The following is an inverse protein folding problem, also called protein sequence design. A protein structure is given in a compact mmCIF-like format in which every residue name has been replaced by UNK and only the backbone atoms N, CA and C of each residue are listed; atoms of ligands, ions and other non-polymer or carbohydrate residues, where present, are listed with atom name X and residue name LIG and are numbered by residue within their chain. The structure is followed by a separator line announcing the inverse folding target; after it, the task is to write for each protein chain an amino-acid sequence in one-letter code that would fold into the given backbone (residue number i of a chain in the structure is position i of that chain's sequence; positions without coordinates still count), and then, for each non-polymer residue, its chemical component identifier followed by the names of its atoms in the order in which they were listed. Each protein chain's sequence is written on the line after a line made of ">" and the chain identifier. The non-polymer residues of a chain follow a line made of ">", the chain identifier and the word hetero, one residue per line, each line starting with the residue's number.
data_IF_979358218400
#
_entry.id   IF_979358218400
#
_cell.length_a   1.000
_cell.length_b   1.000
_cell.length_c   1.000
_cell.angle_alpha   90.00
_cell.angle_beta   90.00
_cell.angle_gamma   90.00
#
_symmetry.space_group_name_H-M   'P 1'
#
loop_
_entity.id
_entity.type
_entity.pdbx_description
1 polymer ?
#
# COMPACT_ATOMS: atom_id res chain seq x y z
N UNK A 1 61.15 -15.22 -20.22
CA UNK A 1 59.26 -15.18 -20.71
C UNK A 1 59.04 -14.87 -19.50
N UNK A 2 58.80 -13.31 -19.15
CA UNK A 2 58.21 -12.96 -17.85
C UNK A 2 56.79 -12.08 -18.28
N UNK A 3 55.98 -12.57 -17.27
CA UNK A 3 54.79 -12.43 -17.14
C UNK A 3 54.48 -11.09 -16.51
N UNK A 4 54.34 -9.37 -16.86
CA UNK A 4 53.90 -8.59 -16.56
C UNK A 4 52.59 -8.23 -16.14
N UNK A 5 52.13 -8.83 -14.72
CA UNK A 5 51.05 -7.93 -14.06
C UNK A 5 51.42 -6.60 -13.36
N UNK A 6 50.01 -5.92 -14.11
CA UNK A 6 49.83 -4.48 -13.78
C UNK A 6 49.14 -4.89 -12.97
N UNK A 7 49.25 -3.84 -11.72
CA UNK A 7 48.16 -3.26 -10.59
C UNK A 7 47.10 -2.09 -10.86
N UNK A 8 46.05 -2.22 -11.26
CA UNK A 8 45.17 -1.45 -11.14
C UNK A 8 44.52 -1.23 -9.64
N UNK A 9 45.23 -0.55 -9.27
CA UNK A 9 44.23 0.15 -7.98
C UNK A 9 44.31 1.84 -7.97
N UNK A 10 43.00 2.05 -8.91
CA UNK A 10 42.26 3.03 -9.11
C UNK A 10 40.78 3.07 -8.51
N UNK A 11 40.62 3.44 -7.19
CA UNK A 11 38.50 3.42 -7.14
C UNK A 11 38.31 4.44 -7.93
N UNK A 12 36.68 3.56 -8.44
CA UNK A 12 36.11 4.36 -9.29
C UNK A 12 36.09 5.96 -8.90
N UNK A 13 35.92 7.05 -10.10
CA UNK A 13 35.68 8.57 -9.84
C UNK A 13 34.26 8.43 -8.83
N UNK A 14 34.23 9.49 -7.85
CA UNK A 14 33.15 9.71 -6.77
C UNK A 14 31.81 10.13 -7.74
N UNK A 15 31.78 10.64 -9.01
CA UNK A 15 30.23 10.36 -9.32
C UNK A 15 29.94 9.21 -9.74
N UNK A 16 30.75 7.85 -9.77
CA UNK A 16 29.97 6.72 -10.85
C UNK A 16 30.08 5.65 -9.25
N UNK A 17 30.75 6.14 -7.92
CA UNK A 17 30.66 5.44 -6.84
C UNK A 17 28.67 5.73 -6.20
N UNK A 18 28.41 6.88 -6.48
CA UNK A 18 27.35 7.83 -6.16
C UNK A 18 26.25 6.86 -6.68
N UNK A 19 26.33 6.40 -7.99
CA UNK A 19 25.71 5.69 -8.59
C UNK A 19 25.19 4.40 -8.67
N UNK A 20 26.20 3.62 -7.83
CA UNK A 20 26.44 2.35 -7.14
C UNK A 20 25.87 2.01 -5.91
N UNK A 21 25.95 3.53 -4.84
CA UNK A 21 25.53 3.18 -3.84
C UNK A 21 24.42 3.36 -3.47
N UNK A 22 23.46 3.35 -3.74
CA UNK A 22 21.42 3.51 -3.50
C UNK A 22 21.15 2.11 -3.43
N UNK A 23 22.09 1.05 -2.05
CA UNK A 23 21.16 0.03 -2.02
C UNK A 23 20.28 0.87 -0.86
N UNK A 24 19.24 1.98 -1.34
CA UNK A 24 17.88 1.50 -0.68
C UNK A 24 17.76 0.47 0.38
N UNK A 25 17.84 0.28 1.54
CA UNK A 25 17.91 -1.18 2.28
C UNK A 25 16.47 -1.90 1.52
N UNK A 26 16.91 -3.00 1.77
CA UNK A 26 16.16 -3.76 1.08
C UNK A 26 14.49 -3.68 1.94
N UNK A 27 14.66 -3.45 2.82
CA UNK A 27 13.79 -2.87 3.83
C UNK A 27 12.65 -1.87 3.17
N UNK A 28 13.34 -0.91 2.40
CA UNK A 28 12.37 0.20 2.70
C UNK A 28 11.48 0.09 1.40
N UNK A 29 10.02 0.94 1.55
CA UNK A 29 9.30 0.94 0.42
C UNK A 29 9.87 1.63 -0.66
N UNK A 30 9.05 2.00 -1.62
CA UNK A 30 10.13 3.26 -2.97
C UNK A 30 9.18 4.13 -2.83
N UNK A 31 10.34 4.86 -3.35
CA UNK A 31 10.12 6.80 -3.52
C UNK A 31 10.04 6.94 -4.64
N UNK A 32 9.59 7.26 -5.57
CA UNK A 32 10.34 8.30 -6.86
C UNK A 32 10.57 9.20 -6.63
N UNK A 33 11.98 9.43 -7.72
CA UNK A 33 12.54 10.34 -8.39
C UNK A 33 12.02 11.98 -8.00
N UNK A 34 10.71 11.97 -8.30
CA UNK A 34 10.16 13.57 -8.45
C UNK A 34 9.34 13.58 -6.77
N UNK A 35 9.82 12.68 -6.07
CA UNK A 35 9.65 12.92 -4.56
C UNK A 35 10.59 12.69 -3.39
N UNK A 36 11.98 12.44 -4.15
CA UNK A 36 13.08 12.03 -3.33
C UNK A 36 13.29 13.94 -2.83
N UNK A 37 13.27 14.69 -3.20
CA UNK A 37 14.10 15.94 -2.39
C UNK A 37 13.49 16.62 -1.28
N UNK A 38 11.66 16.21 -1.22
CA UNK A 38 11.57 16.38 -0.17
C UNK A 38 10.83 15.01 0.83
N UNK A 39 11.65 13.96 0.56
CA UNK A 39 10.84 12.57 1.44
C UNK A 39 12.57 12.02 2.00
N UNK A 40 12.83 12.68 3.42
CA UNK A 40 13.91 12.96 3.77
C UNK A 40 13.95 11.76 5.06
N UNK A 41 14.34 10.95 5.27
CA UNK A 41 14.53 9.52 6.47
C UNK A 41 13.01 8.65 6.18
N UNK A 42 12.59 8.74 5.51
CA UNK A 42 11.10 8.20 4.80
C UNK A 42 10.35 9.58 5.02
N UNK A 43 10.01 10.69 6.07
CA UNK A 43 9.44 11.11 6.33
C UNK A 43 9.19 12.54 5.31
N UNK A 44 8.02 12.78 4.73
CA UNK A 44 7.18 13.38 4.30
C UNK A 44 7.53 14.81 4.14
N UNK A 45 7.88 15.69 3.48
CA UNK A 45 7.77 17.88 4.16
C UNK A 45 6.95 17.70 3.35
N UNK A 46 5.89 18.46 3.55
CA UNK A 46 4.80 18.94 2.75
C UNK A 46 4.29 20.20 3.56
N UNK A 47 3.36 20.77 2.82
CA UNK A 47 2.58 21.99 3.58
C UNK A 47 1.86 22.13 5.01
N UNK A 48 1.63 22.85 5.79
CA UNK A 48 0.59 22.39 6.59
C UNK A 48 -0.85 21.73 6.41
N UNK A 49 -0.99 22.34 5.60
CA UNK A 49 -2.69 22.10 5.33
C UNK A 49 -2.67 20.52 4.98
N UNK A 50 -1.27 19.96 3.59
CA UNK A 50 -1.71 18.30 3.65
C UNK A 50 -1.49 17.92 4.72
N UNK A 51 -0.85 18.45 5.86
CA UNK A 51 -0.26 17.07 7.35
C UNK A 51 -1.44 17.24 7.99
N UNK A 52 -2.50 18.38 8.35
CA UNK A 52 -3.54 18.56 8.53
C UNK A 52 -4.45 17.28 8.54
N UNK A 53 -4.67 17.35 6.76
CA UNK A 53 -5.55 16.52 6.29
C UNK A 53 -5.36 15.18 6.10
N UNK A 54 -3.98 14.96 5.79
CA UNK A 54 -3.86 13.37 6.06
C UNK A 54 -3.67 12.79 7.71
N UNK A 55 -3.60 14.13 8.58
CA UNK A 55 -4.16 13.37 9.84
C UNK A 55 -5.30 12.84 10.62
N UNK A 56 -6.34 14.10 9.46
CA UNK A 56 -7.58 14.00 9.37
C UNK A 56 -8.24 12.62 9.22
N UNK A 57 -7.26 12.40 8.01
CA UNK A 57 -8.05 11.00 7.27
C UNK A 57 -7.46 9.96 7.71
N UNK A 58 -6.64 9.96 9.00
CA UNK A 58 -5.94 8.73 9.07
C UNK A 58 -4.83 8.11 8.14
N UNK A 59 -4.09 9.05 7.14
CA UNK A 59 -3.80 8.25 6.67
C UNK A 59 -2.25 8.87 6.52
N UNK A 60 -1.47 7.52 6.32
CA UNK A 60 0.41 7.81 6.73
C UNK A 60 0.90 7.96 5.55
N UNK A 61 1.75 9.47 5.86
CA UNK A 61 2.56 10.03 4.44
C UNK A 61 3.76 8.78 4.61
N UNK A 62 4.32 8.66 5.66
CA UNK A 62 5.46 7.54 5.16
C UNK A 62 5.01 6.16 5.01
N UNK A 63 5.77 5.58 3.87
CA UNK A 63 5.69 3.60 4.40
C UNK A 63 6.99 3.58 4.90
N UNK A 64 7.61 4.13 5.76
CA UNK A 64 8.07 3.61 7.25
C UNK A 64 7.69 2.77 7.65
N UNK A 65 6.44 3.16 8.00
CA UNK A 65 5.34 2.12 8.88
C UNK A 65 5.26 0.79 8.06
N UNK A 66 5.88 0.61 6.82
CA UNK A 66 5.03 -1.06 6.08
C UNK A 66 6.10 -1.77 7.15
N UNK A 67 5.53 -2.36 7.66
CA UNK A 67 6.40 -4.70 7.87
C UNK A 67 6.37 -5.35 6.60
N UNK A 68 7.49 -5.43 6.55
CA UNK A 68 7.83 -6.80 5.19
C UNK A 68 6.83 -7.92 6.58
N UNK A 69 5.83 -8.57 5.28
CA UNK A 69 4.84 -9.29 5.83
C UNK A 69 5.15 -10.87 5.26
N UNK A 70 5.21 -11.57 5.82
CA UNK A 70 5.84 -13.37 6.01
C UNK A 70 4.59 -13.88 6.58
N UNK A 71 3.48 -14.51 5.64
CA UNK A 71 2.60 -14.86 6.09
C UNK A 71 3.16 -17.07 6.12
N UNK A 72 4.13 -17.39 6.68
CA UNK A 72 4.81 -18.34 6.80
C UNK A 72 5.38 -19.14 5.80
N UNK A 73 5.25 -20.08 5.61
CA UNK A 73 6.91 -20.69 4.42
C UNK A 73 6.34 -21.03 3.32
N UNK A 74 5.23 -21.12 2.95
CA UNK A 74 4.47 -21.02 1.80
C UNK A 74 4.50 -19.74 1.24
N UNK A 75 3.66 -18.62 1.87
CA UNK A 75 4.02 -17.79 1.19
C UNK A 75 5.36 -17.12 0.67
N UNK A 76 6.19 -16.84 1.49
CA UNK A 76 7.47 -16.87 1.58
C UNK A 76 8.05 -17.08 0.20
N UNK A 77 8.00 -18.83 0.35
CA UNK A 77 8.38 -19.71 -1.18
C UNK A 77 7.64 -19.14 -2.42
N UNK A 78 6.15 -18.73 -2.06
CA UNK A 78 5.57 -17.78 -3.69
C UNK A 78 6.31 -16.44 -3.76
N UNK A 79 6.55 -16.12 -2.90
CA UNK A 79 6.92 -14.61 -3.27
C UNK A 79 8.59 -14.24 -3.40
N UNK A 80 9.62 -15.59 -3.02
CA UNK A 80 10.90 -16.41 -3.99
C UNK A 80 10.41 -15.97 -5.17
N UNK A 81 9.69 -16.84 -5.66
CA UNK A 81 9.44 -17.66 -6.73
C UNK A 81 8.76 -16.46 -7.68
N UNK A 82 8.19 -15.96 -7.43
CA UNK A 82 7.23 -14.58 -8.54
C UNK A 82 7.88 -13.42 -8.11
N UNK A 83 9.37 -13.67 -7.45
CA UNK A 83 10.20 -11.95 -7.07
C UNK A 83 9.17 -11.11 -6.55
N UNK A 84 8.59 -11.14 -5.78
CA UNK A 84 7.91 -10.16 -5.35
C UNK A 84 8.39 -10.09 -3.42
N UNK A 85 7.79 -8.78 -3.11
CA UNK A 85 8.10 -8.92 -1.61
C UNK A 85 7.01 -8.37 -1.05
N UNK A 86 5.87 -8.53 -0.12
CA UNK A 86 4.49 -8.01 0.37
C UNK A 86 4.96 -7.30 1.72
N UNK A 87 4.21 -6.04 1.92
CA UNK A 87 4.11 -5.06 2.80
C UNK A 87 2.88 -5.37 4.01
N UNK A 88 2.66 -4.89 5.18
CA UNK A 88 1.30 -4.77 5.79
C UNK A 88 1.46 -3.24 6.53
N UNK A 89 0.67 -2.86 6.60
CA UNK A 89 0.10 -1.66 7.33
C UNK A 89 -1.45 -1.56 8.11
N UNK A 90 -1.64 -1.95 9.26
CA UNK A 90 -3.17 -1.41 9.47
C UNK A 90 -3.67 -0.20 9.40
N UNK A 91 -2.38 0.80 8.83
CA UNK A 91 -3.04 2.46 9.02
C UNK A 91 -3.05 2.49 6.77
N UNK A 92 -4.35 3.49 6.32
CA UNK A 92 -4.00 3.53 4.77
C UNK A 92 -2.77 4.50 4.81
N UNK A 93 -2.02 3.88 3.72
CA UNK A 93 -0.54 4.81 3.60
C UNK A 93 -0.68 5.59 1.88
N UNK A 94 -0.11 6.29 2.15
CA UNK A 94 -0.26 7.00 0.60
C UNK A 94 0.59 7.03 -0.43
N UNK A 95 0.18 6.55 -1.18
CA UNK A 95 0.73 5.90 -2.35
C UNK A 95 1.94 6.66 -3.02
N UNK A 96 3.48 5.74 -2.91
CA UNK A 96 4.38 7.01 -3.19
C UNK A 96 4.43 7.26 -4.53
N UNK A 97 3.45 7.54 -5.50
CA UNK A 97 3.31 8.06 -6.63
C UNK A 97 2.26 9.30 -6.32
N UNK A 98 2.05 9.35 -5.22
CA UNK A 98 0.84 10.58 -5.16
C UNK A 98 1.71 11.58 -4.30
N UNK A 99 2.94 11.10 -3.56
CA UNK A 99 3.60 11.80 -2.55
C UNK A 99 4.32 13.24 -3.63
N UNK A 100 4.36 13.53 -5.12
CA UNK A 100 4.47 14.58 -5.77
C UNK A 100 3.46 15.69 -5.93
N UNK A 101 2.00 15.22 -4.99
CA UNK A 101 1.00 16.54 -5.19
C UNK A 101 1.21 17.15 -3.43
N UNK A 102 1.99 16.35 -2.93
CA UNK A 102 1.91 16.91 -1.75
C UNK A 102 3.49 17.58 -0.91
N UNK A 103 3.96 18.23 -2.55
CA UNK A 103 5.39 19.40 -2.49
C UNK A 103 5.17 20.22 -1.50
N UNK A 104 6.29 20.62 -0.61
CA UNK A 104 6.11 21.66 0.39
C UNK A 104 5.91 22.73 0.05
N UNK A 105 6.21 23.34 -1.50
CA UNK A 105 5.68 24.09 -1.97
C UNK A 105 4.33 24.59 -2.74
N UNK A 106 3.68 23.48 -1.82
CA UNK A 106 2.46 23.55 -2.76
C UNK A 106 2.00 23.09 -4.21
N UNK A 107 0.93 22.34 -5.05
CA UNK A 107 0.45 21.93 -5.76
C UNK A 107 -0.30 22.33 -6.35
N UNK A 108 -0.60 22.62 -7.93
CA UNK A 108 -1.89 22.72 -8.33
C UNK A 108 -3.15 21.53 -8.12
N UNK A 109 -2.68 20.32 -8.07
CA UNK A 109 -3.30 19.50 -7.98
C UNK A 109 -3.95 19.05 -6.51
N UNK A 110 -3.14 19.85 -5.43
CA UNK A 110 -3.11 18.68 -4.38
C UNK A 110 -5.19 18.50 -3.92
N UNK A 111 -5.34 20.17 -4.03
CA UNK A 111 -6.91 19.56 -3.42
C UNK A 111 -7.98 18.17 -4.28
N UNK A 112 -7.90 18.15 -5.78
CA UNK A 112 -8.36 17.28 -6.29
C UNK A 112 -8.02 15.81 -6.11
N UNK A 113 -6.45 15.66 -5.00
CA UNK A 113 -6.18 14.66 -5.09
C UNK A 113 -6.23 13.92 -3.16
N UNK A 114 -6.91 15.70 -2.72
CA UNK A 114 -7.08 15.40 -1.20
C UNK A 114 -8.54 14.26 -1.56
N UNK A 115 -9.43 14.87 -1.84
CA UNK A 115 -10.57 14.84 -2.47
C UNK A 115 -10.83 13.64 -2.68
N UNK A 116 -9.94 13.02 -3.57
CA UNK A 116 -9.94 11.42 -4.46
C UNK A 116 -9.42 10.61 -3.08
N UNK A 117 -8.41 10.77 -2.34
CA UNK A 117 -8.42 10.40 -1.12
C UNK A 117 -9.22 10.07 0.14
N UNK A 118 -9.89 11.30 0.49
CA UNK A 118 -10.65 11.00 1.52
C UNK A 118 -11.83 10.34 1.10
N UNK A 119 -12.69 10.54 -0.47
CA UNK A 119 -13.32 9.60 -1.08
C UNK A 119 -12.55 8.14 -0.85
N UNK A 120 -11.66 7.90 -1.25
CA UNK A 120 -11.18 6.20 -1.03
C UNK A 120 -10.75 6.26 0.41
N UNK A 121 -10.57 6.75 1.08
CA UNK A 121 -10.66 6.46 2.51
C UNK A 121 -11.74 5.65 3.32
N UNK A 122 -13.11 6.48 3.03
CA UNK A 122 -14.08 6.14 3.64
C UNK A 122 -14.69 5.12 2.36
N UNK A 123 -14.49 4.41 1.33
CA UNK A 123 -14.88 3.92 0.22
C UNK A 123 -13.93 2.71 0.26
N UNK A 124 -12.95 2.23 0.90
CA UNK A 124 -12.02 1.29 0.28
C UNK A 124 -11.53 1.15 1.57
N UNK A 125 -11.83 -0.09 2.55
CA UNK A 125 -11.16 -0.40 4.12
C UNK A 125 -9.76 -0.89 3.70
N UNK A 126 -9.79 -1.33 3.09
CA UNK A 126 -8.04 -2.08 2.17
C UNK A 126 -7.80 -2.00 1.03
N UNK A 127 -6.57 -1.02 1.21
CA UNK A 127 -5.77 0.09 0.16
C UNK A 127 -4.55 -1.64 -0.62
N UNK A 128 -4.86 -1.55 -1.71
CA UNK A 128 -4.04 -2.54 -2.59
C UNK A 128 -2.99 -1.77 -3.32
N UNK A 129 -1.49 -1.79 -3.00
CA UNK A 129 -0.94 -1.10 -3.57
C UNK A 129 0.32 -1.66 -4.57
N UNK A 130 0.64 -1.77 -5.25
CA UNK A 130 1.87 -2.30 -6.00
C UNK A 130 2.87 -1.59 -6.81
N UNK A 131 3.69 -1.52 -6.30
CA UNK A 131 5.23 -0.83 -6.65
C UNK A 131 6.14 -1.80 -7.46
N UNK A 132 6.98 -1.18 -8.54
CA UNK A 132 7.94 -1.78 -8.92
C UNK A 132 9.30 -1.42 -9.32
N UNK A 133 10.55 -1.92 -8.63
CA UNK A 133 12.18 -1.23 -8.72
C UNK A 133 11.81 -0.67 -10.12
N UNK A 134 12.74 0.39 -10.70
CA UNK A 134 13.08 0.12 -12.10
C UNK A 134 14.27 -0.84 -11.92
N UNK A 135 13.83 -1.40 -13.01
CA UNK A 135 14.62 -2.40 -13.89
C UNK A 135 15.13 -1.89 -15.56
N UNK A 136 16.14 -2.74 -15.96
CA UNK A 136 16.26 -2.41 -17.35
C UNK A 136 14.82 -3.18 -18.42
N UNK A 137 14.06 -3.36 -17.74
CA UNK A 137 12.81 -3.69 -18.52
C UNK A 137 11.68 -2.81 -18.41
N UNK A 138 11.14 -3.16 -19.82
CA UNK A 138 10.12 -2.23 -20.51
C UNK A 138 9.27 -1.52 -19.24
N UNK A 139 9.04 0.03 -19.40
CA UNK A 139 7.69 0.12 -18.40
C UNK A 139 6.20 -0.38 -18.48
N UNK A 140 6.17 -0.86 -19.94
CA UNK A 140 5.01 -1.42 -20.12
C UNK A 140 5.07 -3.18 -19.14
N UNK A 141 6.15 -3.93 -19.38
CA UNK A 141 5.88 -5.43 -18.72
C UNK A 141 5.74 -4.10 -17.04
N UNK A 142 6.68 -3.91 -16.27
CA UNK A 142 6.29 -3.06 -15.06
C UNK A 142 4.94 -2.67 -14.58
N UNK A 143 4.15 -2.08 -15.40
CA UNK A 143 2.81 -1.51 -15.56
C UNK A 143 1.82 -2.89 -15.82
N UNK A 144 2.22 -4.06 -16.47
CA UNK A 144 1.55 -5.61 -16.84
C UNK A 144 1.74 -5.89 -16.02
N UNK A 145 2.73 -6.13 -14.76
CA UNK A 145 3.02 -6.99 -13.68
C UNK A 145 2.01 -6.53 -12.29
N UNK A 146 2.25 -5.18 -12.15
CA UNK A 146 1.45 -4.66 -11.13
C UNK A 146 -0.01 -4.54 -11.06
N UNK A 147 -0.50 -4.50 -12.43
CA UNK A 147 -2.53 -4.78 -12.91
C UNK A 147 -2.45 -5.94 -12.93
N UNK A 148 -1.89 -7.21 -13.04
CA UNK A 148 -2.02 -8.76 -13.20
C UNK A 148 -2.09 -8.94 -11.78
N UNK A 149 -1.18 -8.20 -11.21
CA UNK A 149 -1.36 -9.06 -9.42
C UNK A 149 -1.97 -8.60 -8.86
N UNK A 150 -2.39 -6.77 -8.26
CA UNK A 150 -3.39 -6.92 -8.51
C UNK A 150 -5.12 -6.97 -8.68
N UNK A 151 -5.06 -7.24 -9.67
CA UNK A 151 -6.37 -7.86 -10.07
C UNK A 151 -6.15 -9.42 -10.05
N UNK A 152 -5.25 -9.78 -9.59
CA UNK A 152 -5.28 -11.56 -9.23
C UNK A 152 -5.67 -11.66 -7.71
N UNK A 153 -5.18 -10.19 -6.71
CA UNK A 153 -5.11 -10.58 -5.75
C UNK A 153 -6.82 -9.63 -4.95
N UNK A 154 -7.42 -8.90 -5.91
CA UNK A 154 -8.52 -8.38 -6.06
C UNK A 154 -9.84 -9.80 -6.46
N UNK A 155 -9.75 -10.61 -7.29
CA UNK A 155 -10.05 -11.45 -7.71
C UNK A 155 -9.85 -12.58 -6.13
N UNK A 156 -8.78 -12.95 -5.85
CA UNK A 156 -9.17 -13.70 -4.75
C UNK A 156 -9.53 -13.75 -3.47
N UNK A 157 -9.74 -12.28 -3.11
CA UNK A 157 -10.41 -11.97 -2.33
C UNK A 157 -12.18 -11.80 -2.39
N UNK A 158 -12.43 -11.56 -3.18
CA UNK A 158 -13.74 -11.56 -4.24
C UNK A 158 -14.32 -12.98 -3.72
N UNK A 159 -13.56 -13.94 -3.86
CA UNK A 159 -13.76 -15.17 -3.98
C UNK A 159 -13.75 -15.71 -2.26
N UNK A 160 -13.29 -14.97 -1.36
CA UNK A 160 -13.32 -15.09 0.26
C UNK A 160 -14.23 -13.93 0.66
N UNK A 161 -15.54 -13.61 -0.48
CA UNK A 161 -16.63 -12.52 0.19
C UNK A 161 -16.16 -11.27 0.25
N UNK A 162 -14.67 -10.56 0.07
CA UNK A 162 -14.79 -9.20 -0.40
C UNK A 162 -14.89 -8.91 -1.25
N UNK A 163 -16.40 -8.84 -1.73
CA UNK A 163 -16.52 -8.26 -3.07
C UNK A 163 -17.29 -6.97 -3.00
N UNK A 164 -17.25 -6.09 -1.80
CA UNK A 164 -18.64 -5.24 -1.97
C UNK A 164 -17.47 -3.92 -2.01
N UNK A 165 -16.08 -3.75 -1.47
CA UNK A 165 -15.08 -3.06 -2.11
C UNK A 165 -14.23 -3.18 -1.71
N UNK A 166 -12.84 -2.94 -1.86
CA UNK A 166 -11.53 -3.68 -1.84
C UNK A 166 -11.62 -3.78 -0.32
N UNK A 167 -11.18 -5.18 0.08
CA UNK A 167 -11.30 -5.90 1.52
C UNK A 167 -12.90 -5.52 2.25
N UNK A 168 -13.90 -5.55 1.91
CA UNK A 168 -15.05 -5.58 2.23
C UNK A 168 -15.82 -6.35 2.00
N UNK A 169 -16.50 -7.30 3.08
CA UNK A 169 -17.71 -7.96 2.77
C UNK A 169 -19.12 -7.52 3.41
N UNK A 170 -19.97 -9.00 3.43
CA UNK A 170 -21.22 -8.43 3.68
C UNK A 170 -21.05 -8.29 5.65
N UNK A 171 -20.19 -9.29 6.33
CA UNK A 171 -20.19 -8.99 7.78
C UNK A 171 -18.60 -8.91 8.08
N UNK A 172 -17.87 -8.14 7.40
CA UNK A 172 -16.61 -8.65 7.91
C UNK A 172 -15.88 -7.67 7.00
N UNK A 173 -14.50 -6.81 7.55
CA UNK A 173 -14.01 -5.54 6.90
C UNK A 173 -12.07 -5.59 6.86
N UNK A 174 -11.87 -5.85 6.09
CA UNK A 174 -10.28 -6.26 6.39
C UNK A 174 -9.85 -4.40 6.55
N UNK A 175 -8.95 -4.14 6.90
CA UNK A 175 -8.72 -2.48 7.31
C UNK A 175 -7.10 -2.70 7.13
N UNK A 176 -6.62 -1.27 6.47
CA UNK A 176 -4.87 -1.01 6.34
C UNK A 176 -4.95 -1.04 4.73
N UNK A 177 -3.54 -1.17 4.72
CA UNK A 177 -2.99 -1.27 3.49
C UNK A 177 -2.04 -2.26 3.12
N UNK A 178 -2.23 -3.10 1.89
CA UNK A 178 -1.66 -4.23 1.19
C UNK A 178 -0.42 -3.31 0.41
N UNK A 179 1.09 -3.43 0.62
CA UNK A 179 1.86 -3.00 -0.44
C UNK A 179 3.07 -4.22 -0.89
N UNK A 180 2.86 -4.37 -2.33
CA UNK A 180 3.80 -5.39 -2.98
C UNK A 180 4.62 -4.72 -3.66
N UNK A 181 5.35 -5.20 -3.37
CA UNK A 181 7.00 -4.25 -4.10
C UNK A 181 7.41 -5.47 -5.29
N UNK A 182 7.49 -5.45 -6.52
CA UNK A 182 7.86 -6.01 -7.41
C UNK A 182 9.19 -6.24 -7.63
N UNK A 183 10.22 -7.06 -7.26
CA UNK A 183 11.56 -6.74 -7.53
C UNK A 183 11.75 -7.48 -8.71
N UNK A 184 11.57 -8.58 -9.40
CA UNK A 184 11.43 -8.97 -10.86
C UNK A 184 10.17 -9.10 -11.83
N UNK A 185 9.80 -8.06 -12.25
CA UNK A 185 8.58 -7.80 -13.41
C UNK A 185 8.31 -9.29 -14.25
N UNK A 186 9.55 -9.52 -14.73
CA UNK A 186 9.60 -10.82 -15.74
C UNK A 186 9.25 -11.83 -15.07
N UNK A 187 10.02 -12.13 -14.34
CA UNK A 187 8.82 -13.29 -13.14
C UNK A 187 7.71 -13.33 -12.81
N UNK A 188 6.88 -12.27 -12.13
CA UNK A 188 5.92 -12.13 -12.25
C UNK A 188 4.60 -12.38 -13.41
N UNK A 189 5.25 -11.92 -14.62
CA UNK A 189 4.70 -11.61 -15.72
C UNK A 189 4.76 -13.69 -16.28
N UNK A 190 5.67 -14.14 -16.05
CA UNK A 190 5.94 -14.95 -17.01
C UNK A 190 5.17 -16.40 -16.26
N UNK A 191 4.14 -15.81 -15.45
CA UNK A 191 3.23 -17.03 -14.26
C UNK A 191 2.09 -17.03 -14.09
N UNK A 192 1.17 -17.93 -14.17
CA UNK A 192 -0.38 -17.91 -13.57
C UNK A 192 -0.42 -16.89 -11.48
N UNK A 193 -0.58 -16.23 -11.86
CA UNK A 193 -1.01 -15.25 -10.60
C UNK A 193 -2.11 -16.22 -9.80
N UNK A 194 -2.65 -17.10 -9.75
CA UNK A 194 -4.21 -17.58 -9.13
C UNK A 194 -3.28 -18.22 -7.73
N UNK A 195 -2.26 -19.30 -8.10
CA UNK A 195 -1.59 -19.59 -6.43
C UNK A 195 -1.20 -18.25 -5.56
N UNK A 196 -0.83 -17.35 -6.25
CA UNK A 196 0.12 -16.35 -5.23
C UNK A 196 -1.18 -15.52 -4.81
N UNK A 197 -2.14 -15.27 -5.35
CA UNK A 197 -3.36 -14.17 -4.86
C UNK A 197 -4.15 -15.10 -4.42
N UNK A 198 -4.70 -16.24 -4.25
CA UNK A 198 -5.05 -16.97 -3.02
C UNK A 198 -4.36 -17.51 -1.90
N UNK A 199 -3.15 -17.60 -1.84
CA UNK A 199 -2.00 -17.65 -0.73
C UNK A 199 -2.26 -16.22 -0.05
N UNK A 200 -2.15 -15.43 -0.59
CA UNK A 200 -2.42 -14.26 -0.23
C UNK A 200 -3.37 -13.77 0.30
N UNK A 201 -4.73 -13.94 -0.39
CA UNK A 201 -6.14 -13.68 -0.02
C UNK A 201 -6.05 -14.45 1.50
N UNK A 202 -5.34 -15.49 1.56
CA UNK A 202 -5.59 -16.64 2.41
C UNK A 202 -5.22 -15.91 4.13
N UNK A 203 -3.91 -15.79 4.04
CA UNK A 203 -2.80 -14.92 5.03
C UNK A 203 -3.47 -14.06 5.74
N UNK A 204 -4.08 -12.79 4.16
CA UNK A 204 -4.68 -11.51 4.94
C UNK A 204 -5.99 -12.21 5.81
N UNK A 205 -6.87 -12.97 5.07
CA UNK A 205 -8.41 -13.26 6.18
C UNK A 205 -7.93 -13.69 7.42
N UNK A 206 -7.17 -14.77 7.63
CA UNK A 206 -6.43 -14.85 8.74
C UNK A 206 -5.71 -14.01 9.51
N UNK A 207 -4.80 -13.67 9.12
CA UNK A 207 -3.88 -12.81 9.94
C UNK A 207 -4.18 -11.53 10.23
N UNK A 208 -5.09 -10.77 9.33
CA UNK A 208 -4.69 -9.18 9.61
C UNK A 208 -6.23 -8.72 10.61
N UNK A 209 -5.90 -7.25 11.13
CA UNK A 209 -6.88 -6.91 11.93
C UNK A 209 -8.71 -6.88 11.33
N UNK A 210 -9.61 -7.38 11.86
CA UNK A 210 -10.91 -6.99 10.97
C UNK A 210 -11.34 -6.37 12.00
N UNK A 211 -12.12 -5.78 11.49
CA UNK A 211 -13.43 -4.46 11.53
C UNK A 211 -14.70 -5.06 11.37
N UNK A 212 -15.82 -5.05 12.93
CA UNK A 212 -16.93 -5.98 12.42
C UNK A 212 -17.76 -4.53 12.01
N UNK A 213 -18.66 -4.64 10.93
CA UNK A 213 -18.76 -3.30 10.42
C UNK A 213 -20.48 -3.17 11.74
N UNK A 214 -20.07 -2.72 12.45
CA UNK A 214 -21.34 -2.52 13.78
C UNK A 214 -22.38 -1.70 13.13
N UNK A 215 -23.02 -2.35 11.77
CA UNK A 215 -24.57 -1.60 11.43
C UNK A 215 -25.61 -2.14 12.37
N UNK A 216 -25.33 -3.34 13.28
CA UNK A 216 -26.22 -3.81 14.25
C UNK A 216 -26.18 -2.94 15.84
N UNK A 217 -25.23 -3.10 15.95
CA UNK A 217 -25.34 -2.19 17.95
C UNK A 217 -25.47 -0.48 17.32
N UNK A 218 -25.46 0.41 15.97
CA UNK A 218 -26.10 1.54 15.80
C UNK A 218 -27.64 1.27 15.93
N UNK A 219 -28.55 -0.06 15.43
CA UNK A 219 -29.78 -0.22 15.46
C UNK A 219 -30.34 -0.57 16.70
N UNK A 220 -29.61 -1.07 17.95
CA UNK A 220 -29.95 -1.47 19.04
C UNK A 220 -30.12 -0.50 20.06
N UNK A 221 -28.97 1.13 19.58
CA UNK A 221 -28.82 2.15 20.73
C UNK A 221 -29.60 3.04 20.50
N UNK A 222 -30.58 2.89 19.54
CA UNK A 222 -31.97 4.18 19.66
C UNK A 222 -32.84 3.97 20.80
N UNK A 223 -32.93 5.08 21.60
CA UNK A 223 -33.76 5.24 22.60
C UNK A 223 -35.10 5.17 22.05
N UNK A 224 -35.59 4.29 22.66
CA UNK A 224 -36.93 4.11 22.54
C UNK A 224 -37.54 5.37 23.13
N UNK A 225 -38.14 6.66 22.12
CA UNK A 225 -39.29 7.63 22.87
C UNK A 225 -40.42 7.09 23.39
N UNK A 226 -40.03 6.81 24.46
CA UNK A 226 -41.51 6.91 25.51
C UNK A 226 -41.79 7.97 25.48
N UNK A 227 -42.42 8.82 24.86
CA UNK A 227 -43.25 10.08 24.97
C UNK A 227 -44.45 10.01 23.94
N UNK A 228 -45.44 9.14 24.25
CA UNK A 228 -46.58 9.36 23.63
C UNK A 228 -47.68 8.24 24.06
N UNK A 229 -48.48 8.79 25.39
CA UNK A 229 -49.75 8.64 25.91
C UNK A 229 -49.93 9.20 27.16
N UNK A 230 -50.76 10.45 27.61
CA UNK A 230 -51.18 11.01 29.04
C UNK A 230 -51.88 12.45 28.59
N UNK A 231 -52.35 12.75 27.95
CA UNK A 231 -53.67 13.74 27.96
C UNK A 231 -54.55 13.65 27.51
N UNK A 232 -55.39 12.58 27.78
CA UNK A 232 -56.67 12.89 27.86
C UNK A 232 -57.87 12.72 29.30
N UNK A 233 -57.76 13.70 29.79
CA UNK A 233 -59.04 13.58 30.75
C UNK A 233 -58.74 14.25 32.13
N UNK A 234 -59.25 15.36 32.06
CA UNK A 234 -60.59 15.48 32.82
C UNK A 234 -61.14 17.08 32.88
N UNK A 235 -62.44 16.96 33.09
CA UNK A 235 -63.67 17.82 33.41
C UNK A 235 -63.40 19.23 34.35
#
# INVERSE_FOLDING_TARGET
>A
MTILQLPSKHPLPLRLRRMAGSSAPWSSAFIPDAAKQFVTNGRLKTTRENLIFLVEQNIEPDNGQLKVYHSGPELKKLAKEYGVTFFHSPKHILSPFKLVYFDPRGHPLADSIREELAKKARDEPLWIQCTSIMSKTSAVVHTKAKRRLAAAIHKALAYRGYSLAPGKAANKSLWGTLYTKINDPIKACAKPLDRLAAAIAEAIDKNWPRRVDDKKARRDSRPINKYDEGSANSK
#
